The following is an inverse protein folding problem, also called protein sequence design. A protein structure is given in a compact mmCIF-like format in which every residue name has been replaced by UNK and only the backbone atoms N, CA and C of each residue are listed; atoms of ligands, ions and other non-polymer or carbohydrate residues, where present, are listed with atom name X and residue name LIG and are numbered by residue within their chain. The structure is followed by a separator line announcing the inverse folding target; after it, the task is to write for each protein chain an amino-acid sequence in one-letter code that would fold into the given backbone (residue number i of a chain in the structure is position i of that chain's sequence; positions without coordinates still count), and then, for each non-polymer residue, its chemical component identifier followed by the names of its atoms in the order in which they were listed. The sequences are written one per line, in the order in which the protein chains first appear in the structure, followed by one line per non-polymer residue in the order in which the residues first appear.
data_IF_434750713529
#
_entry.id   IF_434750713529
#
_cell.length_a   1.000
_cell.length_b   1.000
_cell.length_c   1.000
_cell.angle_alpha   90.00
_cell.angle_beta   90.00
_cell.angle_gamma   90.00
#
_symmetry.space_group_name_H-M   'P 1'
#
loop_
_entity.id
_entity.type
_entity.pdbx_description
1 polymer ?
#
# COMPACT_ATOMS: atom_id res chain seq x y z
N UNK A 1 -49.40 2.87 7.58
CA UNK A 1 -48.91 3.40 6.66
C UNK A 1 -47.84 4.10 7.26
N UNK A 2 -46.42 3.61 6.87
CA UNK A 2 -45.53 4.71 6.78
C UNK A 2 -44.69 4.77 8.05
N UNK A 3 -43.50 4.79 8.74
CA UNK A 3 -42.15 4.19 8.11
C UNK A 3 -41.11 3.70 8.61
N UNK A 4 -40.21 3.32 7.67
CA UNK A 4 -38.89 2.46 8.34
C UNK A 4 -37.72 3.76 8.33
N UNK A 5 -37.17 4.12 9.43
CA UNK A 5 -35.56 4.65 9.27
C UNK A 5 -34.55 3.65 10.32
N UNK A 6 -34.27 2.78 8.95
CA UNK A 6 -33.14 2.19 9.49
C UNK A 6 -31.72 3.57 9.94
N UNK A 7 -31.07 3.72 11.15
CA UNK A 7 -30.07 4.26 11.43
C UNK A 7 -28.84 3.57 11.76
N UNK A 8 -28.62 3.04 10.31
CA UNK A 8 -27.36 2.02 9.77
C UNK A 8 -26.96 2.63 8.74
N UNK A 9 -25.76 3.53 8.35
CA UNK A 9 -24.99 3.51 6.54
C UNK A 9 -25.16 5.21 6.46
N UNK A 10 -25.12 5.37 7.22
CA UNK A 10 -24.52 7.30 6.62
C UNK A 10 -23.40 7.77 7.54
N UNK A 11 -22.60 7.29 7.62
CA UNK A 11 -20.81 7.35 7.13
C UNK A 11 -20.32 7.19 5.97
N UNK A 12 -20.41 8.39 5.52
CA UNK A 12 -19.92 8.17 3.55
C UNK A 12 -18.62 8.57 4.08
N UNK A 13 -17.83 8.01 3.60
CA UNK A 13 -16.31 7.98 3.73
C UNK A 13 -15.88 9.07 2.91
N UNK A 14 -15.34 10.30 3.60
CA UNK A 14 -15.00 11.23 3.18
C UNK A 14 -13.82 11.45 2.63
N UNK A 15 -13.21 11.49 1.25
CA UNK A 15 -12.03 11.29 0.72
C UNK A 15 -11.29 11.17 1.21
N UNK A 16 -10.39 10.44 1.41
CA UNK A 16 -9.31 10.88 2.28
C UNK A 16 -8.33 11.52 2.16
N UNK A 17 -8.35 12.29 3.08
CA UNK A 17 -7.03 13.50 2.91
C UNK A 17 -5.80 13.14 2.64
N UNK A 18 -4.99 14.12 1.60
CA UNK A 18 -4.21 13.70 0.79
C UNK A 18 -2.66 13.29 1.30
N UNK A 19 -2.42 12.86 2.90
CA UNK A 19 -1.38 12.71 3.43
C UNK A 19 -1.84 11.66 4.41
N UNK A 20 -2.52 10.76 3.85
CA UNK A 20 -2.35 9.42 5.37
C UNK A 20 -1.57 8.17 4.43
N UNK A 21 -0.30 8.52 5.68
CA UNK A 21 1.02 7.12 5.56
C UNK A 21 0.49 6.81 6.65
N UNK A 22 0.02 5.38 6.38
CA UNK A 22 -0.60 4.17 7.28
C UNK A 22 0.55 2.82 6.81
N UNK A 23 1.13 2.53 7.59
CA UNK A 23 2.25 1.28 7.61
C UNK A 23 0.88 0.60 8.58
N UNK A 24 0.64 -0.21 6.86
CA UNK A 24 -0.02 -1.54 6.62
C UNK A 24 1.03 -2.58 7.19
N UNK A 25 0.55 -3.38 8.06
CA UNK A 25 1.19 -4.72 8.01
C UNK A 25 1.34 -5.99 7.39
N UNK A 26 2.01 -5.85 6.07
CA UNK A 26 1.27 -7.17 5.21
C UNK A 26 2.19 -8.44 5.85
N UNK A 27 0.78 -9.04 6.03
CA UNK A 27 1.26 -10.54 6.49
C UNK A 27 1.56 -11.69 5.38
N UNK A 28 2.66 -11.83 5.20
CA UNK A 28 3.00 -12.41 4.36
C UNK A 28 3.67 -13.99 4.94
N UNK A 29 2.76 -15.04 4.89
CA UNK A 29 3.19 -16.38 5.44
C UNK A 29 3.69 -17.04 4.43
N UNK A 30 5.03 -17.19 3.73
CA UNK A 30 5.50 -18.04 2.81
C UNK A 30 6.28 -18.97 3.24
N UNK A 31 6.38 -19.58 4.42
CA UNK A 31 6.90 -20.82 4.78
C UNK A 31 6.37 -21.20 6.07
N UNK A 32 5.41 -22.52 5.68
CA UNK A 32 4.92 -23.39 6.96
C UNK A 32 5.84 -24.14 7.40
N UNK A 33 6.10 -23.65 8.62
CA UNK A 33 6.95 -24.97 9.82
C UNK A 33 6.03 -24.45 11.05
N UNK A 34 5.74 -25.15 11.68
CA UNK A 34 5.04 -25.04 13.55
C UNK A 34 4.97 -24.09 14.16
N UNK A 35 5.89 -22.70 14.40
CA UNK A 35 5.72 -21.89 15.42
C UNK A 35 5.49 -20.59 13.85
N UNK A 36 3.77 -19.74 14.49
CA UNK A 36 3.59 -18.55 14.27
C UNK A 36 4.38 -17.54 14.28
N UNK A 37 5.36 -17.38 13.82
CA UNK A 37 6.10 -16.21 13.61
C UNK A 37 5.54 -15.26 12.42
N UNK A 38 5.72 -14.23 12.97
CA UNK A 38 5.57 -12.59 11.66
C UNK A 38 6.19 -12.36 11.86
N UNK A 39 7.08 -12.03 10.29
CA UNK A 39 7.86 -11.44 9.75
C UNK A 39 7.04 -10.04 9.35
N UNK A 40 7.91 -8.76 9.95
CA UNK A 40 7.11 -7.69 9.29
C UNK A 40 7.70 -6.81 8.24
N UNK A 41 7.48 -6.69 6.71
CA UNK A 41 7.80 -6.45 5.70
C UNK A 41 7.60 -4.81 5.96
N UNK A 42 8.77 -4.00 5.19
CA UNK A 42 8.40 -2.69 5.13
C UNK A 42 7.75 -2.29 3.46
N UNK A 43 7.12 -1.24 3.63
CA UNK A 43 6.64 -0.89 2.22
C UNK A 43 6.47 0.17 2.56
N UNK A 44 6.40 1.22 1.04
CA UNK A 44 5.82 2.98 0.92
C UNK A 44 4.98 2.41 -0.23
N UNK A 45 3.87 3.57 -0.26
CA UNK A 45 2.92 3.42 -1.09
C UNK A 45 2.63 5.08 -1.41
N UNK A 46 1.71 5.01 -2.26
CA UNK A 46 0.89 7.13 -2.65
C UNK A 46 -0.64 6.47 -3.11
N UNK A 47 -1.02 7.09 -2.94
CA UNK A 47 -2.77 6.63 -2.97
C UNK A 47 -2.98 8.03 -3.85
N UNK A 48 -1.95 9.26 -4.56
CA UNK A 48 -2.24 10.48 -4.59
C UNK A 48 -3.15 10.41 -5.95
N UNK A 49 -2.78 9.76 -6.39
CA UNK A 49 -3.04 9.39 -8.21
C UNK A 49 -4.36 8.38 -8.13
N UNK A 50 -4.72 7.48 -7.51
CA UNK A 50 -6.17 6.87 -7.62
C UNK A 50 -6.97 7.24 -7.98
N UNK A 51 -7.81 6.92 -8.72
CA UNK A 51 -9.27 7.60 -9.17
C UNK A 51 -10.27 5.89 -9.03
N UNK A 52 -11.70 6.14 -8.11
CA UNK A 52 -12.19 5.55 -7.47
C UNK A 52 -12.60 5.05 -8.93
N UNK A 53 -13.11 3.66 -9.13
CA UNK A 53 -13.09 2.58 -10.16
C UNK A 53 -11.99 2.54 -11.25
N UNK A 54 -10.74 2.70 -10.67
CA UNK A 54 -9.43 2.34 -11.41
C UNK A 54 -9.53 1.08 -11.68
N UNK A 55 -8.99 0.47 -12.29
CA UNK A 55 -8.82 -1.21 -13.11
C UNK A 55 -7.39 -1.91 -12.75
N UNK A 56 -6.18 -0.67 -12.34
CA UNK A 56 -4.51 -0.75 -12.32
C UNK A 56 -4.08 -0.58 -10.80
N UNK A 57 -3.12 -1.40 -10.46
CA UNK A 57 -2.25 -1.16 -8.82
C UNK A 57 -0.71 -1.50 -9.62
N UNK A 58 0.15 -0.09 -9.05
CA UNK A 58 1.53 -0.40 -9.70
C UNK A 58 1.77 -0.53 -8.43
N UNK A 59 3.08 -2.09 -8.86
CA UNK A 59 3.65 -2.37 -7.73
C UNK A 59 5.46 -2.66 -7.79
N UNK A 60 6.15 -1.94 -7.34
CA UNK A 60 7.74 -2.29 -7.55
C UNK A 60 7.95 -3.37 -6.31
N UNK A 61 8.87 -4.34 -6.92
CA UNK A 61 9.44 -4.85 -5.79
C UNK A 61 10.78 -4.98 -5.43
N UNK A 62 11.37 -4.47 -4.77
CA UNK A 62 12.64 -3.88 -3.91
C UNK A 62 13.61 -4.86 -4.25
N UNK A 63 15.23 -4.45 -4.79
CA UNK A 63 16.45 -4.96 -5.39
C UNK A 63 17.02 -5.34 -4.34
N UNK A 64 18.30 -5.55 -4.58
CA UNK A 64 19.51 -5.99 -3.07
C UNK A 64 19.71 -4.76 -2.62
N UNK A 65 18.67 -3.94 -1.57
CA UNK A 65 18.90 -2.86 -0.76
C UNK A 65 18.06 -2.56 0.00
N UNK A 66 18.48 -1.31 0.67
CA UNK A 66 17.07 -0.45 1.60
C UNK A 66 16.30 -0.08 0.64
N UNK A 67 14.71 -0.29 0.72
CA UNK A 67 13.56 0.62 -0.41
C UNK A 67 13.66 1.85 0.27
N UNK A 68 13.74 2.80 -0.76
CA UNK A 68 13.10 4.44 -0.16
C UNK A 68 12.03 5.01 -0.59
N UNK A 69 11.89 6.09 -0.32
CA UNK A 69 10.09 6.61 -0.64
C UNK A 69 10.37 7.14 -1.72
N UNK A 70 11.19 7.76 -2.29
CA UNK A 70 11.42 8.12 -3.64
C UNK A 70 10.70 7.64 -4.89
N UNK A 71 10.97 6.21 -4.80
CA UNK A 71 10.20 5.68 -5.95
C UNK A 71 8.84 5.51 -5.78
N UNK A 72 8.32 5.95 -5.03
CA UNK A 72 6.12 6.44 -5.49
C UNK A 72 6.13 8.43 -4.82
N UNK A 73 7.42 8.85 -4.99
CA UNK A 73 6.86 10.10 -4.76
C UNK A 73 7.61 11.35 -5.77
N UNK A 74 8.94 10.81 -6.27
CA UNK A 74 9.87 11.26 -7.44
C UNK A 74 8.54 11.16 -8.16
N UNK A 75 8.27 12.73 -8.80
CA UNK A 75 7.01 12.96 -10.00
C UNK A 75 7.81 12.60 -11.45
N UNK A 76 8.99 12.26 -11.12
CA UNK A 76 9.65 12.72 -12.91
C UNK A 76 9.95 11.04 -12.97
N UNK A 77 10.05 10.33 -11.51
CA UNK A 77 10.43 9.00 -12.02
C UNK A 77 9.29 8.26 -12.97
N UNK A 78 9.33 7.09 -13.91
CA UNK A 78 8.49 7.04 -14.75
C UNK A 78 7.53 6.31 -14.10
N UNK A 79 7.81 5.52 -13.13
CA UNK A 79 6.94 4.81 -12.13
C UNK A 79 5.71 5.82 -12.00
N UNK A 80 5.93 7.00 -11.49
CA UNK A 80 5.65 7.80 -11.19
C UNK A 80 4.32 8.54 -12.00
N UNK A 81 4.85 8.64 -13.25
CA UNK A 81 4.23 9.13 -14.29
C UNK A 81 2.94 7.91 -14.41
N UNK A 82 3.74 7.29 -14.69
CA UNK A 82 2.43 5.74 -15.15
C UNK A 82 1.57 5.60 -14.12
N UNK A 83 1.81 5.86 -13.23
CA UNK A 83 0.55 6.03 -11.89
C UNK A 83 -0.33 6.73 -12.03
N UNK A 84 0.05 8.32 -12.28
CA UNK A 84 -0.46 9.68 -12.40
C UNK A 84 -1.74 9.23 -14.25
N UNK A 85 -1.03 9.16 -14.75
CA UNK A 85 -1.62 8.47 -16.31
C UNK A 85 -2.91 7.22 -16.20
N UNK A 86 -2.22 6.29 -15.31
CA UNK A 86 -3.54 5.56 -15.38
C UNK A 86 -4.22 5.38 -13.86
N UNK A 87 -3.71 6.55 -13.33
CA UNK A 87 -4.86 6.83 -11.72
C UNK A 87 -4.96 5.70 -10.81
N UNK A 88 -3.91 4.70 -11.01
CA UNK A 88 -3.49 3.68 -10.49
C UNK A 88 -2.64 4.35 -8.37
N UNK A 89 -3.02 3.64 -7.54
CA UNK A 89 -2.23 3.71 -6.60
C UNK A 89 -0.43 3.10 -6.65
N UNK A 90 0.47 3.28 -6.11
CA UNK A 90 1.34 3.29 -6.24
C UNK A 90 2.29 2.29 -5.06
N UNK A 91 3.03 1.60 -5.06
CA UNK A 91 3.80 0.83 -3.72
C UNK A 91 4.96 0.21 -4.62
N UNK A 92 5.69 0.56 -3.02
CA UNK A 92 6.87 0.03 -3.38
C UNK A 92 7.34 -0.87 -2.11
N UNK A 93 7.47 -2.17 -2.27
CA UNK A 93 7.57 -3.35 -1.09
C UNK A 93 9.06 -3.06 -1.17
N UNK A 94 9.72 -3.23 0.36
CA UNK A 94 11.22 -3.77 0.36
C UNK A 94 11.49 -5.10 0.51
N UNK A 95 12.60 -5.43 -0.31
CA UNK A 95 13.30 -6.67 -0.29
C UNK A 95 13.10 -7.51 1.04
N UNK A 96 12.96 -8.67 1.04
CA UNK A 96 13.34 -9.36 2.32
C UNK A 96 15.11 -9.45 2.65
N UNK A 97 15.28 -9.28 3.99
CA UNK A 97 16.87 -9.61 4.48
C UNK A 97 17.23 -8.17 3.89
N UNK A 98 17.06 -7.20 3.48
CA UNK A 98 17.12 -5.76 3.48
C UNK A 98 16.63 -4.66 4.18
N UNK A 99 17.60 -3.11 4.65
CA UNK A 99 16.53 -2.52 5.05
C UNK A 99 15.94 -2.20 6.53
N UNK A 100 14.79 -2.59 6.73
CA UNK A 100 14.15 -3.07 7.83
C UNK A 100 13.22 -4.12 7.50
N UNK A 101 13.56 -4.97 6.53
CA UNK A 101 12.34 -5.61 6.13
C UNK A 101 13.88 -7.20 6.51
N UNK A 102 13.82 -7.31 7.65
CA UNK A 102 14.48 -8.45 8.37
C UNK A 102 13.73 -9.87 9.52
N UNK A 103 13.49 -10.51 8.43
CA UNK A 103 13.21 -12.27 9.00
C UNK A 103 14.19 -12.47 9.70
N UNK A 104 14.66 -12.05 10.99
CA UNK A 104 15.91 -13.07 12.22
C UNK A 104 15.16 -13.47 13.04
N UNK A 105 15.40 -14.62 13.52
CA UNK A 105 15.08 -15.66 14.37
C UNK A 105 14.27 -15.29 15.85
#
# INVERSE_FOLDING_TARGET
MEGESNDVEKSIESPLPARTFRKINLQLNLTQTRTQKIDLQRYFYNLRYYRPGGNAIFLMVGGAGKQIMEWVQFEEAPFVQWGKERGAPLFALEHRFYGKSHPTE
#
